data_IF_510722253310
#
_entry.id   IF_510722253310
#
_cell.length_a   1.000
_cell.length_b   1.000
_cell.length_c   1.000
_cell.angle_alpha   90.00
_cell.angle_beta   90.00
_cell.angle_gamma   90.00
#
_symmetry.space_group_name_H-M   'P 1'
#
loop_
_entity.id
_entity.type
_entity.pdbx_description
1 polymer ?
#
# COMPACT_ATOMS: atom_id res chain seq x y z
N UNK A 1 9.15 -15.90 -15.49
CA UNK A 1 8.78 -14.71 -14.53
C UNK A 1 7.85 -13.61 -15.56
N UNK A 2 6.31 -13.26 -14.89
CA UNK A 2 5.79 -12.14 -15.42
C UNK A 2 6.41 -10.88 -15.53
N UNK A 3 7.15 -10.51 -16.33
CA UNK A 3 7.43 -8.91 -16.45
C UNK A 3 6.88 -7.98 -15.96
N UNK A 4 6.67 -7.13 -15.43
CA UNK A 4 5.71 -6.12 -15.14
C UNK A 4 5.79 -5.06 -16.66
N UNK A 5 4.77 -4.90 -17.03
CA UNK A 5 5.26 -3.82 -18.41
C UNK A 5 4.79 -2.57 -17.84
N UNK A 6 4.59 -1.97 -18.54
CA UNK A 6 4.55 0.03 -19.05
C UNK A 6 3.21 0.13 -18.75
N UNK A 7 2.26 -0.28 -20.01
CA UNK A 7 0.97 -0.64 -19.99
C UNK A 7 0.07 -1.07 -18.41
N UNK A 8 0.59 -2.40 -17.42
CA UNK A 8 0.25 -2.34 -16.23
C UNK A 8 0.42 -1.29 -15.47
N UNK A 9 1.21 -0.75 -15.16
CA UNK A 9 1.40 0.91 -14.28
C UNK A 9 0.25 1.82 -15.31
N UNK A 10 0.40 1.45 -16.44
CA UNK A 10 -1.23 2.53 -17.00
C UNK A 10 -2.27 2.55 -16.35
N UNK A 11 -2.70 1.05 -16.48
CA UNK A 11 -3.57 0.13 -16.11
C UNK A 11 -3.69 0.61 -14.28
N UNK A 12 -3.03 0.76 -13.67
CA UNK A 12 -3.34 1.01 -12.10
C UNK A 12 -3.64 2.00 -12.11
N UNK A 13 -2.80 2.96 -12.88
CA UNK A 13 -2.73 4.55 -12.47
C UNK A 13 -4.64 4.89 -13.25
N UNK A 14 -5.01 4.40 -13.82
CA UNK A 14 -6.24 4.72 -14.98
C UNK A 14 -7.58 4.26 -13.57
N UNK A 15 -7.00 2.68 -12.61
CA UNK A 15 -8.51 2.57 -11.43
C UNK A 15 -7.94 3.55 -10.23
N UNK A 16 -6.76 4.04 -9.94
CA UNK A 16 -6.42 4.78 -8.88
C UNK A 16 -6.37 5.94 -8.81
N UNK A 17 -6.49 6.76 -9.99
CA UNK A 17 -6.07 7.74 -9.58
C UNK A 17 -7.09 9.17 -8.79
N UNK A 18 -8.27 8.66 -9.16
CA UNK A 18 -9.63 9.25 -8.14
C UNK A 18 -9.63 9.00 -6.83
N UNK A 19 -9.06 8.28 -6.59
CA UNK A 19 -8.32 7.92 -5.10
C UNK A 19 -7.76 7.96 -3.82
N UNK A 20 -6.43 8.64 -5.13
CA UNK A 20 -5.14 9.19 -4.60
C UNK A 20 -5.03 10.33 -4.68
N UNK A 21 -3.73 10.98 -3.94
CA UNK A 21 -3.70 12.32 -4.38
C UNK A 21 -2.17 12.58 -5.42
N UNK A 22 -2.70 13.39 -6.69
CA UNK A 22 -1.05 13.24 -7.50
C UNK A 22 -0.52 14.43 -6.13
N UNK A 23 0.66 13.84 -6.24
CA UNK A 23 1.22 14.47 -4.66
C UNK A 23 2.57 15.14 -5.55
N UNK A 24 2.83 16.37 -5.08
CA UNK A 24 3.73 17.50 -5.91
C UNK A 24 5.02 16.76 -6.27
N UNK A 25 5.67 17.50 -7.30
CA UNK A 25 7.10 16.82 -7.48
C UNK A 25 7.72 18.28 -7.14
N UNK A 26 8.73 18.17 -5.95
CA UNK A 26 9.27 19.86 -6.36
C UNK A 26 10.97 19.52 -6.63
N UNK A 27 11.34 20.90 -6.54
CA UNK A 27 13.13 20.68 -6.72
C UNK A 27 13.21 21.73 -5.78
N UNK A 28 15.06 21.81 -5.26
CA UNK A 28 15.27 22.78 -4.20
C UNK A 28 16.59 23.24 -4.54
N UNK A 29 16.80 24.28 -4.94
CA UNK A 29 18.11 25.22 -5.27
C UNK A 29 19.47 25.12 -4.44
N UNK A 30 19.22 24.66 -3.05
CA UNK A 30 19.95 24.64 -2.40
C UNK A 30 20.53 23.55 -1.96
N UNK A 31 20.04 22.65 -2.32
CA UNK A 31 19.74 20.94 -2.53
C UNK A 31 20.59 20.60 -3.74
N UNK A 32 20.06 21.28 -4.64
CA UNK A 32 21.25 20.68 -6.16
C UNK A 32 22.23 21.30 -5.96
N UNK A 33 22.78 22.58 -5.48
CA UNK A 33 23.66 22.96 -5.27
C UNK A 33 24.88 22.72 -4.58
N UNK A 34 24.23 21.98 -3.84
CA UNK A 34 24.92 21.03 -2.14
C UNK A 34 25.76 19.52 -2.99
N UNK A 35 24.59 18.69 -4.20
CA UNK A 35 24.90 17.93 -4.82
C UNK A 35 25.40 17.57 -5.85
N UNK A 36 25.83 18.63 -6.61
CA UNK A 36 25.73 19.10 -7.71
C UNK A 36 25.27 18.27 -8.58
N UNK A 37 23.25 18.21 -8.85
CA UNK A 37 23.04 17.25 -9.16
C UNK A 37 21.23 18.39 -9.18
N UNK A 38 20.37 18.10 -10.29
CA UNK A 38 19.01 18.25 -10.31
C UNK A 38 18.20 17.34 -9.66
N UNK A 39 17.64 17.62 -8.59
CA UNK A 39 17.50 16.76 -7.76
C UNK A 39 15.65 16.76 -7.12
N UNK A 40 14.86 15.90 -7.59
CA UNK A 40 13.49 16.30 -7.40
C UNK A 40 12.51 15.25 -6.47
N UNK A 41 11.88 15.57 -5.39
CA UNK A 41 11.25 15.28 -4.57
C UNK A 41 9.67 14.69 -4.85
N UNK A 42 9.21 13.71 -5.12
CA UNK A 42 7.75 13.55 -5.07
C UNK A 42 6.91 13.28 -3.43
N UNK A 43 6.39 13.93 -3.67
CA UNK A 43 5.92 14.27 -2.00
C UNK A 43 4.89 13.27 -1.59
N UNK A 44 5.11 11.64 -1.79
CA UNK A 44 3.87 10.61 -1.01
C UNK A 44 3.77 11.04 0.39
N UNK A 45 4.77 11.56 1.62
CA UNK A 45 4.32 11.71 2.58
C UNK A 45 3.16 13.26 2.74
N UNK A 46 2.57 13.61 1.80
CA UNK A 46 1.25 13.89 1.51
C UNK A 46 -0.22 13.25 1.12
N UNK A 47 0.16 11.92 0.54
CA UNK A 47 -0.67 10.82 0.30
C UNK A 47 -1.68 10.87 1.79
N UNK A 48 -2.78 10.52 1.44
CA UNK A 48 -3.76 10.20 2.55
C UNK A 48 -3.04 9.39 3.54
N UNK A 49 -2.77 8.47 3.27
CA UNK A 49 -2.19 7.51 4.48
C UNK A 49 -0.60 7.57 5.10
N UNK A 50 -0.10 9.05 4.56
CA UNK A 50 1.48 10.04 4.24
C UNK A 50 2.76 8.72 3.69
N UNK A 51 2.05 8.07 2.63
CA UNK A 51 3.19 7.30 1.68
C UNK A 51 2.52 6.51 0.61
N UNK A 52 3.36 6.29 -0.22
CA UNK A 52 2.96 5.81 -1.76
C UNK A 52 2.27 4.17 -1.54
N UNK A 53 2.44 4.01 -0.50
CA UNK A 53 2.39 2.39 -0.13
C UNK A 53 0.41 2.50 -0.81
N UNK A 54 -0.12 3.38 -0.48
CA UNK A 54 -1.93 3.45 -0.90
C UNK A 54 -2.17 2.84 -1.80
N UNK A 55 -1.26 3.26 -3.21
CA UNK A 55 -1.13 3.53 -4.68
C UNK A 55 -1.59 1.94 -4.84
N UNK A 56 -0.77 1.02 -4.44
CA UNK A 56 -1.02 -0.56 -4.34
C UNK A 56 -1.44 -0.77 -3.71
N UNK A 57 -1.93 -0.95 -2.89
CA UNK A 57 -2.92 -1.19 -2.00
C UNK A 57 -4.58 -0.80 -3.00
N UNK A 58 -4.53 0.53 -3.00
CA UNK A 58 -5.69 0.29 -3.74
C UNK A 58 -6.47 -0.37 -4.98
N UNK A 59 -4.60 -0.04 -6.17
CA UNK A 59 -4.94 -1.00 -7.16
C UNK A 59 -5.22 -2.88 -6.70
N UNK A 60 -4.75 -3.31 -5.97
CA UNK A 60 -5.01 -4.65 -5.63
C UNK A 60 -6.14 -4.47 -5.17
N UNK A 61 -6.66 -3.75 -4.06
CA UNK A 61 -8.17 -4.04 -3.58
C UNK A 61 -9.47 -3.75 -4.63
N UNK A 62 -8.73 -3.02 -5.51
CA UNK A 62 -9.90 -2.53 -6.40
C UNK A 62 -10.09 -3.67 -7.67
N UNK A 63 -9.17 -4.81 -7.52
CA UNK A 63 -9.66 -5.88 -9.09
C UNK A 63 -10.11 -7.15 -8.05
N UNK A 64 -10.10 -6.85 -6.72
CA UNK A 64 -10.76 -8.21 -5.86
C UNK A 64 -12.28 -8.28 -6.83
N UNK A 65 -12.69 -9.42 -7.43
CA UNK A 65 -14.05 -9.82 -6.98
C UNK A 65 -14.86 -9.36 -6.09
N UNK A 66 -15.97 -9.33 -5.99
CA UNK A 66 -17.76 -9.00 -5.10
C UNK A 66 -17.16 -10.36 -4.56
N UNK A 67 -17.03 -11.62 -4.78
CA UNK A 67 -16.81 -12.75 -3.72
C UNK A 67 -15.75 -12.31 -2.57
N UNK A 68 -14.74 -12.07 -3.23
CA UNK A 68 -13.33 -11.53 -2.21
C UNK A 68 -13.68 -10.95 -1.74
N UNK A 69 -14.24 -9.92 -2.30
CA UNK A 69 -14.48 -8.59 -1.32
C UNK A 69 -15.64 -8.69 -0.07
N UNK A 70 -16.26 -9.69 -0.51
CA UNK A 70 -17.83 -10.38 0.81
C UNK A 70 -16.65 -11.32 1.90
N UNK A 71 -15.72 -11.54 1.40
CA UNK A 71 -14.63 -12.65 2.47
C UNK A 71 -14.11 -12.00 3.24
N UNK A 72 -13.60 -10.62 2.49
CA UNK A 72 -12.51 -9.63 3.11
C UNK A 72 -10.93 -10.25 3.05
N UNK A 73 -10.02 -9.42 3.87
CA UNK A 73 -8.53 -9.51 3.19
C UNK A 73 -8.07 -9.94 4.45
N UNK A 74 -7.00 -10.09 4.84
CA UNK A 74 -5.74 -10.46 5.72
C UNK A 74 -4.46 -9.38 4.93
N UNK A 75 -3.76 -9.25 5.68
CA UNK A 75 -2.17 -8.33 4.97
C UNK A 75 -1.66 -8.81 6.79
N UNK A 76 0.03 -8.11 6.08
CA UNK A 76 0.46 -8.08 7.40
C UNK A 76 1.81 -7.05 7.38
N UNK A 77 1.71 -6.29 8.13
CA UNK A 77 2.85 -4.84 8.14
C UNK A 77 2.76 -4.17 9.45
N UNK A 78 3.69 -3.91 10.07
CA UNK A 78 3.81 -3.19 11.17
C UNK A 78 3.72 -1.61 10.83
N UNK A 79 3.79 -1.11 9.55
CA UNK A 79 4.03 0.33 9.27
C UNK A 79 2.92 1.05 8.18
N UNK A 80 3.39 1.53 7.19
CA UNK A 80 2.36 2.11 6.10
C UNK A 80 1.75 1.38 5.35
N UNK A 81 2.47 0.46 5.06
CA UNK A 81 1.47 -0.86 4.20
C UNK A 81 0.06 -1.28 5.64
N UNK A 82 0.09 -1.35 6.42
CA UNK A 82 -0.86 -1.72 7.45
C UNK A 82 -1.83 -0.50 7.29
N UNK A 83 -1.67 1.25 7.37
CA UNK A 83 -2.37 1.68 6.88
C UNK A 83 -3.18 2.11 5.54
N UNK A 84 -2.25 1.96 4.58
CA UNK A 84 -2.58 1.70 3.30
C UNK A 84 -3.63 1.07 3.11
N UNK A 85 -3.48 -0.48 3.10
CA UNK A 85 -4.23 -1.43 3.39
C UNK A 85 -5.71 -1.33 3.54
N UNK A 86 -5.45 -0.79 4.93
CA UNK A 86 -6.83 -0.50 5.91
C UNK A 86 -7.83 0.56 5.66
N UNK A 87 -6.99 1.94 5.29
CA UNK A 87 -7.61 2.67 4.99
C UNK A 87 -7.98 2.28 3.27
N UNK A 88 -7.54 1.83 2.10
CA UNK A 88 -7.88 0.80 0.88
C UNK A 88 -9.20 0.26 1.34
N UNK A 89 -9.07 -0.67 2.00
CA UNK A 89 -10.57 -1.57 2.17
C UNK A 89 -11.58 -0.58 2.41
N UNK A 90 -11.02 0.56 3.52
CA UNK A 90 -12.60 0.95 4.46
C UNK A 90 -12.97 1.63 2.73
N UNK A 91 -12.35 2.68 1.90
CA UNK A 91 -13.04 2.78 0.86
C UNK A 91 -13.85 2.32 -0.11
N UNK A 92 -13.09 0.89 -0.22
CA UNK A 92 -14.10 -0.50 -0.78
C UNK A 92 -15.15 -1.23 -0.15
N UNK A 93 -15.42 -1.18 0.78
CA UNK A 93 -16.32 -1.33 1.79
C UNK A 93 -15.86 -2.97 2.26
N UNK A 94 -14.51 -3.16 2.28
CA UNK A 94 -13.89 -4.75 2.40
C UNK A 94 -13.34 -4.63 3.95
N UNK A 95 -13.81 -5.92 4.90
CA UNK A 95 -13.24 -6.11 6.33
C UNK A 95 -11.84 -6.26 5.84
N UNK A 96 -11.32 -6.10 6.88
CA UNK A 96 -9.52 -6.31 6.58
C UNK A 96 -9.44 -6.85 7.89
N UNK A 97 -8.34 -7.75 8.33
CA UNK A 97 -7.06 -7.91 9.18
C UNK A 97 -5.82 -7.43 8.94
N UNK A 98 -5.01 -7.39 9.72
CA UNK A 98 -3.88 -6.57 9.70
C UNK A 98 -3.07 -7.10 10.91
N UNK A 99 -2.35 -8.13 10.80
CA UNK A 99 -1.51 -8.37 11.46
C UNK A 99 -0.10 -7.76 11.59
N UNK A 100 0.09 -7.59 12.60
CA UNK A 100 0.94 -6.71 13.49
C UNK A 100 1.67 -7.12 14.62
N UNK A 101 3.23 -6.63 14.62
CA UNK A 101 4.08 -7.30 15.79
C UNK A 101 3.78 -6.59 17.17
N UNK A 102 3.85 -6.88 18.46
CA UNK A 102 3.12 -6.70 19.64
C UNK A 102 4.41 -5.07 20.00
N UNK A 103 5.67 -5.09 19.46
CA UNK A 103 6.62 -3.82 19.39
C UNK A 103 6.43 -2.96 18.09
N UNK A 104 5.11 -3.29 17.80
CA UNK A 104 4.81 -2.01 16.58
C UNK A 104 4.25 -0.41 17.42
N UNK A 105 5.16 0.55 16.90
CA UNK A 105 4.70 2.05 16.79
C UNK A 105 3.50 2.24 17.35
N UNK A 106 2.95 2.48 18.54
CA UNK A 106 1.51 2.42 19.01
C UNK A 106 0.63 3.43 18.02
N UNK A 107 1.03 4.52 17.60
CA UNK A 107 0.77 5.47 16.37
C UNK A 107 0.23 4.68 15.10
N UNK A 108 1.08 3.91 14.96
CA UNK A 108 0.73 3.16 13.75
C UNK A 108 -0.58 1.85 13.83
N UNK A 109 -0.38 1.27 15.15
CA UNK A 109 -2.08 0.57 15.70
C UNK A 109 -2.90 1.01 15.53
N UNK A 110 -3.23 2.52 16.08
CA UNK A 110 -4.17 3.37 16.33
C UNK A 110 -4.62 3.82 14.86
N UNK A 111 -3.52 4.61 14.51
CA UNK A 111 -3.56 4.88 12.83
C UNK A 111 -4.51 3.88 12.15
N UNK A 112 -4.20 2.24 12.38
CA UNK A 112 -4.85 1.15 11.19
C UNK A 112 -5.83 0.71 11.42
N UNK A 113 -6.44 0.98 12.78
CA UNK A 113 -7.61 1.10 13.39
C UNK A 113 -8.70 2.09 13.34
N UNK A 114 -8.24 2.97 13.44
CA UNK A 114 -8.80 4.47 12.68
C UNK A 114 -9.65 4.30 11.51
N UNK A 115 -8.53 3.49 10.53
CA UNK A 115 -9.04 3.62 9.08
C UNK A 115 -10.06 2.05 9.42
N UNK A 116 -10.80 1.48 10.06
CA UNK A 116 -11.53 0.46 10.20
C UNK A 116 -11.10 -1.03 10.00
N UNK A 117 -9.94 -1.12 9.84
CA UNK A 117 -9.08 -2.19 10.28
C UNK A 117 -9.19 -3.18 12.12
N UNK A 118 -9.13 -4.64 11.61
CA UNK A 118 -9.19 -5.50 13.01
C UNK A 118 -7.60 -5.97 13.11
N UNK A 119 -6.93 -5.30 14.20
CA UNK A 119 -5.62 -5.54 13.99
C UNK A 119 -5.57 -7.26 15.03
N UNK A 120 -4.40 -8.24 14.43
CA UNK A 120 -4.20 -9.64 14.77
C UNK A 120 -3.08 -9.41 15.22
N UNK A 121 -2.87 -8.75 17.12
CA UNK A 121 -1.12 -8.57 17.34
C UNK A 121 -0.39 -10.20 16.93
N UNK A 122 0.62 -10.12 17.25
CA UNK A 122 1.63 -11.18 16.88
C UNK A 122 3.26 -11.23 18.06
N UNK A 123 3.51 -12.09 18.25
CA UNK A 123 5.04 -11.91 18.30
C UNK A 123 5.80 -12.17 17.63
N UNK A 124 7.04 -11.46 17.24
CA UNK A 124 8.03 -11.51 15.81
C UNK A 124 9.07 -12.37 16.56
N UNK A 125 8.98 -12.46 17.56
CA UNK A 125 10.52 -13.54 18.15
C UNK A 125 10.04 -15.05 17.88
N UNK A 126 8.68 -15.28 17.95
CA UNK A 126 8.00 -16.50 18.32
C UNK A 126 7.29 -17.05 17.31
N UNK A 127 6.78 -16.09 16.71
CA UNK A 127 5.77 -16.33 15.48
C UNK A 127 6.01 -15.62 13.92
N UNK A 128 5.66 -16.50 12.74
CA UNK A 128 5.75 -15.94 11.26
C UNK A 128 4.29 -15.23 11.37
N UNK A 129 4.30 -13.67 10.97
CA UNK A 129 3.23 -13.08 10.19
C UNK A 129 3.00 -13.98 9.06
N UNK A 130 3.76 -13.77 8.35
CA UNK A 130 3.41 -15.19 7.05
C UNK A 130 2.51 -16.09 6.99
N UNK A 131 2.84 -16.84 7.74
CA UNK A 131 2.05 -18.28 8.87
C UNK A 131 0.62 -18.05 9.23
N UNK A 132 0.46 -16.92 10.10
CA UNK A 132 -0.67 -16.07 10.89
C UNK A 132 -1.39 -15.95 10.07
N UNK A 133 -1.27 -15.15 8.92
CA UNK A 133 -1.43 -14.54 7.26
C UNK A 133 -2.35 -16.13 6.76
N UNK A 134 -1.62 -16.72 6.16
CA UNK A 134 -1.92 -17.99 5.88
C UNK A 134 -2.95 -18.94 6.14
N UNK A 135 -3.02 -19.07 7.67
CA UNK A 135 -3.53 -19.68 8.55
C UNK A 135 -4.95 -19.03 8.59
N UNK A 136 -5.16 -17.29 9.02
CA UNK A 136 -6.66 -17.40 9.08
C UNK A 136 -6.77 -17.18 7.08
N UNK A 137 -5.96 -16.58 6.28
CA UNK A 137 -6.88 -16.49 5.18
C UNK A 137 -7.27 -17.88 4.70
N UNK A 138 -6.67 -19.10 4.98
CA UNK A 138 -7.37 -20.77 4.49
C UNK A 138 -8.83 -20.67 5.69
N UNK A 139 -8.56 -20.29 6.86
CA UNK A 139 -9.05 -20.61 7.81
C UNK A 139 -10.88 -20.13 7.56
N UNK A 140 -10.99 -18.55 6.82
CA UNK A 140 -11.73 -17.40 6.51
C UNK A 140 -11.99 -17.63 5.31
N UNK A 141 -11.51 -18.11 4.45
CA UNK A 141 -11.25 -18.14 3.01
C UNK A 141 -11.14 -16.67 2.84
N UNK A 142 -9.85 -16.11 2.95
CA UNK A 142 -9.65 -14.30 2.73
C UNK A 142 -8.81 -14.44 2.08
N UNK A 143 -8.83 -12.94 1.65
CA UNK A 143 -7.28 -12.29 -0.11
C UNK A 143 -6.24 -12.49 1.14
N UNK A 144 -4.88 -12.28 0.85
CA UNK A 144 -4.18 -11.84 1.29
C UNK A 144 -3.35 -11.03 0.28
N UNK A 145 -3.16 -9.85 1.12
CA UNK A 145 -2.62 -8.82 0.21
C UNK A 145 -0.92 -8.34 0.64
N UNK A 146 -0.44 -9.09 -0.06
CA UNK A 146 1.50 -8.85 0.43
C UNK A 146 1.79 -7.27 0.46
N UNK A 147 2.98 -7.14 1.37
CA UNK A 147 3.59 -5.90 1.18
C UNK A 147 4.54 -5.29 -0.30
N UNK A 148 4.65 -6.20 -0.72
CA UNK A 148 5.88 -6.73 -2.12
C UNK A 148 5.33 -7.92 -2.58
N UNK A 149 6.19 -8.15 -3.76
CA UNK A 149 6.19 -9.42 -4.12
C UNK A 149 4.83 -9.55 -4.67
N UNK A 150 3.92 -8.77 -5.34
CA UNK A 150 2.74 -9.02 -5.91
C UNK A 150 2.47 -8.14 -6.99
N UNK A 151 2.04 -8.90 -7.91
CA UNK A 151 2.25 -7.79 -9.90
C UNK A 151 1.43 -7.03 -9.55
N UNK A 152 0.31 -6.81 -8.77
CA UNK A 152 -0.88 -5.28 -8.82
C UNK A 152 -0.17 -4.83 -7.53
N UNK A 153 0.47 -4.79 -6.43
CA UNK A 153 0.70 -4.08 -5.61
C UNK A 153 1.93 -3.52 -6.53
N UNK A 154 3.09 -3.97 -6.93
CA UNK A 154 4.33 -3.38 -7.59
C UNK A 154 3.85 -2.34 -8.80
N UNK A 155 2.38 -2.62 -9.92
CA UNK A 155 2.13 -1.93 -11.01
C UNK A 155 1.45 -0.91 -10.40
N UNK A 156 0.38 -0.64 -8.73
CA UNK A 156 0.25 0.35 -8.14
C UNK A 156 0.94 1.66 -7.51
N UNK A 157 2.23 0.49 -7.09
CA UNK A 157 3.44 1.81 -6.67
C UNK A 157 4.24 2.33 -7.97
N UNK A 158 4.30 1.90 -9.05
CA UNK A 158 4.80 2.36 -10.19
C UNK A 158 4.19 3.59 -10.81
N UNK A 159 3.12 3.78 -10.25
CA UNK A 159 2.12 4.93 -10.65
C UNK A 159 2.77 6.17 -10.25
N UNK A 160 4.01 6.32 -9.32
CA UNK A 160 4.66 7.17 -8.43
C UNK A 160 5.77 7.46 -9.62
N UNK A 161 6.40 6.20 -10.50
CA UNK A 161 7.40 6.59 -11.75
C UNK A 161 6.84 7.04 -12.50
N UNK A 162 5.93 7.07 -13.17
CA UNK A 162 4.58 7.02 -14.17
C UNK A 162 4.62 8.36 -13.65
N UNK A 163 4.20 9.25 -12.54
CA UNK A 163 3.46 10.31 -12.67
C UNK A 163 4.62 11.54 -12.31
N UNK A 164 6.13 10.47 -12.16
CA UNK A 164 7.51 11.93 -12.67
C UNK A 164 7.88 11.66 -13.52
N UNK A 165 7.44 10.74 -14.29
CA UNK A 165 8.04 11.04 -15.25
C UNK A 165 7.27 12.03 -16.98
N UNK A 166 6.46 11.79 -16.39
CA UNK A 166 4.95 12.69 -16.90
C UNK A 166 5.14 14.18 -16.33
N UNK A 167 5.86 14.28 -15.41
CA UNK A 167 5.90 16.13 -14.47
C UNK A 167 7.85 16.37 -15.02
N UNK A 168 8.57 15.54 -15.67
CA UNK A 168 9.57 15.96 -16.26
C UNK A 168 9.75 16.44 -17.60
N UNK A 169 9.16 16.00 -18.36
CA UNK A 169 8.60 16.08 -19.97
C UNK A 169 8.18 17.37 -20.31
#
# INVERSE_FOLDING_TARGET
MDVLTPNEIDRAHERIFSLIIKTPLISNETINKRTNANVYFKLENLQWTGSFKLRGASNKISQLSTEEKSRGIVSYSSGNHAQAVAYASNLFGVQAAIIMPKNAPSIKIENTKKYGADIVIYDSIHESREKIASEIARKENKTIIKPYDDLDIIAGQGTVGKEIAEEQD
#
